data_IF_612603774188
#
_entry.id   IF_612603774188
#
_cell.length_a   1.000
_cell.length_b   1.000
_cell.length_c   1.000
_cell.angle_alpha   90.00
_cell.angle_beta   90.00
_cell.angle_gamma   90.00
#
_symmetry.space_group_name_H-M   'P 1'
#
loop_
_entity.id
_entity.type
_entity.pdbx_description
1 polymer ?
#
# COMPACT_ATOMS: atom_id res chain seq x y z
N UNK A 1 -19.95 9.74 -19.18
CA UNK A 1 -21.17 9.49 -17.86
C UNK A 1 -20.46 8.12 -17.09
N UNK A 2 -20.05 7.23 -17.60
CA UNK A 2 -19.47 6.17 -17.13
C UNK A 2 -18.25 5.79 -15.94
N UNK A 3 -17.09 6.87 -16.27
CA UNK A 3 -16.01 6.72 -15.41
C UNK A 3 -16.14 8.01 -14.45
N UNK A 4 -17.29 8.38 -14.18
CA UNK A 4 -17.52 9.83 -13.15
C UNK A 4 -18.42 8.87 -12.22
N UNK A 5 -19.11 7.58 -12.82
CA UNK A 5 -19.83 6.46 -11.74
C UNK A 5 -19.22 5.73 -11.26
N UNK A 6 -17.93 4.84 -11.88
CA UNK A 6 -16.72 4.39 -11.28
C UNK A 6 -16.01 5.15 -10.12
N UNK A 7 -15.69 6.46 -10.58
CA UNK A 7 -15.28 7.39 -9.56
C UNK A 7 -15.81 7.74 -8.28
N UNK A 8 -17.13 8.02 -8.67
CA UNK A 8 -17.68 8.16 -7.24
C UNK A 8 -17.79 6.93 -6.53
N UNK A 9 -17.67 5.32 -6.98
CA UNK A 9 -17.62 4.53 -6.08
C UNK A 9 -16.23 3.93 -5.44
N UNK A 10 -15.33 4.36 -5.80
CA UNK A 10 -13.62 4.62 -5.51
C UNK A 10 -14.17 5.55 -4.17
N UNK A 11 -14.62 6.57 -4.47
CA UNK A 11 -14.94 7.59 -3.00
C UNK A 11 -16.33 6.86 -1.91
N UNK A 12 -16.98 6.04 -2.44
CA UNK A 12 -17.37 5.36 -1.55
C UNK A 12 -17.35 4.29 -0.79
N UNK A 13 -15.86 3.07 -1.72
CA UNK A 13 -15.36 2.57 -0.80
C UNK A 13 -14.78 2.49 0.26
N UNK A 14 -13.62 3.75 0.51
CA UNK A 14 -12.66 3.60 0.95
C UNK A 14 -13.72 4.19 2.38
N UNK A 15 -15.01 5.19 2.05
CA UNK A 15 -15.41 5.45 3.17
C UNK A 15 -15.29 4.52 4.53
N UNK A 16 -15.77 3.10 4.25
CA UNK A 16 -16.09 2.30 5.11
C UNK A 16 -14.78 1.35 5.83
N UNK A 17 -13.44 2.15 5.66
CA UNK A 17 -12.02 2.18 6.26
C UNK A 17 -11.49 3.81 7.02
N UNK A 18 -12.62 4.16 7.57
CA UNK A 18 -12.37 5.76 8.54
C UNK A 18 -12.58 5.06 9.81
N UNK A 19 -11.81 5.42 10.38
CA UNK A 19 -11.90 5.55 11.86
C UNK A 19 -12.75 6.96 12.39
N UNK A 20 -13.81 6.71 13.19
CA UNK A 20 -14.49 7.25 13.65
C UNK A 20 -14.54 7.99 14.96
N UNK A 21 -14.54 6.58 15.82
CA UNK A 21 -14.16 6.39 17.47
C UNK A 21 -12.63 5.53 17.80
N UNK A 22 -12.02 6.27 18.97
CA UNK A 22 -10.76 5.51 19.64
C UNK A 22 -10.73 4.07 19.17
N UNK A 23 -12.25 3.00 19.79
CA UNK A 23 -12.22 1.81 19.47
C UNK A 23 -11.91 1.54 18.50
N UNK A 24 -12.82 2.10 17.05
CA UNK A 24 -12.46 1.82 15.77
C UNK A 24 -10.74 1.98 14.87
N UNK A 25 -10.28 2.92 15.74
CA UNK A 25 -8.88 3.72 15.60
C UNK A 25 -7.86 2.02 15.92
N UNK A 26 -8.40 1.17 17.25
CA UNK A 26 -7.69 0.70 17.80
C UNK A 26 -7.70 -0.54 16.68
N UNK A 27 -9.26 -0.89 16.45
CA UNK A 27 -9.72 -1.75 15.41
C UNK A 27 -8.63 -1.59 14.30
N UNK A 28 -9.03 -0.69 13.62
CA UNK A 28 -7.77 -0.26 12.21
C UNK A 28 -6.20 -1.15 12.30
N UNK A 29 -6.05 -0.50 14.07
CA UNK A 29 -4.39 -0.92 13.64
C UNK A 29 -4.07 -2.61 14.08
N UNK A 30 -5.25 -3.26 14.52
CA UNK A 30 -5.01 -4.81 14.93
C UNK A 30 -5.30 -5.39 13.72
N UNK A 31 -6.14 -5.17 13.20
CA UNK A 31 -6.63 -5.72 11.99
C UNK A 31 -5.35 -5.03 10.83
N UNK A 32 -4.55 -3.96 10.57
CA UNK A 32 -3.33 -3.93 10.22
C UNK A 32 -2.20 -4.86 10.69
N UNK A 33 -2.34 -4.76 11.68
CA UNK A 33 -1.43 -5.47 12.29
C UNK A 33 -1.26 -7.12 11.97
N UNK A 34 -2.58 -8.04 11.63
CA UNK A 34 -2.83 -9.18 10.82
C UNK A 34 -2.27 -9.27 9.14
N UNK A 35 -2.61 -7.80 9.00
CA UNK A 35 -2.02 -7.60 7.59
C UNK A 35 -1.02 -7.62 7.19
N UNK A 36 -0.50 -7.22 8.62
CA UNK A 36 1.00 -7.13 8.39
C UNK A 36 1.93 -8.52 8.63
N UNK A 37 1.65 -9.59 9.30
CA UNK A 37 1.86 -11.00 9.28
C UNK A 37 1.45 -11.54 8.33
N UNK A 38 0.34 -11.78 7.53
CA UNK A 38 0.60 -12.09 6.20
C UNK A 38 1.40 -11.31 5.22
N UNK A 39 1.80 -10.05 5.13
CA UNK A 39 2.68 -9.87 4.07
C UNK A 39 3.95 -10.34 4.77
N UNK A 40 4.48 -10.32 5.79
CA UNK A 40 5.84 -10.92 6.33
C UNK A 40 5.78 -12.59 5.43
N UNK A 41 4.78 -13.60 6.07
CA UNK A 41 4.72 -14.48 4.93
C UNK A 41 4.81 -14.59 3.53
N UNK A 42 4.38 -13.58 3.17
CA UNK A 42 4.41 -13.35 1.53
C UNK A 42 5.55 -12.63 1.23
N UNK A 43 6.59 -12.26 1.76
CA UNK A 43 7.98 -11.76 1.68
C UNK A 43 8.95 -12.99 1.86
N UNK A 44 8.29 -13.86 2.94
CA UNK A 44 8.96 -15.62 3.32
C UNK A 44 8.96 -16.11 1.74
N UNK A 45 7.87 -16.33 1.13
CA UNK A 45 7.20 -17.08 0.26
C UNK A 45 7.82 -16.42 -1.21
N UNK A 46 8.37 -15.04 -1.12
CA UNK A 46 8.92 -14.35 -2.19
C UNK A 46 10.52 -15.24 -2.10
N UNK A 47 10.62 -15.34 -1.40
CA UNK A 47 12.25 -15.34 -1.09
C UNK A 47 12.81 -16.98 -1.65
N UNK A 48 11.51 -17.98 -1.36
CA UNK A 48 10.89 -19.09 -1.44
C UNK A 48 11.06 -19.61 -3.00
N UNK A 49 10.22 -18.89 -3.95
CA UNK A 49 10.24 -18.89 -4.88
C UNK A 49 11.61 -18.41 -5.77
N UNK A 50 12.23 -17.86 -5.37
CA UNK A 50 13.01 -17.04 -5.85
C UNK A 50 14.26 -18.19 -5.81
N UNK A 51 14.47 -19.23 -4.68
CA UNK A 51 15.53 -20.19 -4.36
C UNK A 51 15.11 -21.04 -4.99
N UNK A 52 13.85 -21.35 -6.15
CA UNK A 52 13.45 -22.62 -6.97
C UNK A 52 13.72 -22.48 -8.14
N UNK A 53 14.49 -21.20 -8.52
CA UNK A 53 15.12 -20.95 -9.55
C UNK A 53 14.28 -21.73 -10.38
N UNK A 54 12.91 -20.89 -10.88
CA UNK A 54 12.36 -21.35 -11.97
C UNK A 54 12.26 -20.49 -13.66
N UNK A 55 12.03 -21.14 -14.64
CA UNK A 55 11.95 -20.16 -15.73
C UNK A 55 11.03 -18.93 -15.67
N UNK A 56 11.29 -17.84 -16.10
CA UNK A 56 10.25 -16.55 -16.26
C UNK A 56 9.37 -16.58 -15.70
N UNK A 57 8.43 -17.06 -16.63
CA UNK A 57 7.14 -16.69 -16.78
C UNK A 57 6.30 -17.79 -15.20
N UNK A 58 7.28 -19.16 -15.03
CA UNK A 58 6.84 -19.84 -14.47
C UNK A 58 7.08 -18.87 -12.72
N UNK A 59 8.12 -18.55 -12.71
CA UNK A 59 8.19 -17.62 -11.74
C UNK A 59 7.40 -16.17 -11.21
N UNK A 60 7.17 -15.77 -12.35
CA UNK A 60 6.34 -14.32 -12.23
C UNK A 60 4.87 -15.40 -12.26
N UNK A 61 4.31 -16.30 -12.81
CA UNK A 61 3.02 -17.08 -12.41
C UNK A 61 2.93 -17.00 -10.33
N UNK A 62 4.03 -18.35 -10.15
CA UNK A 62 3.78 -17.69 -8.67
C UNK A 62 4.22 -16.65 -7.76
N UNK A 63 5.00 -15.58 -8.39
CA UNK A 63 4.97 -14.18 -7.90
C UNK A 63 3.26 -13.65 -7.33
N UNK A 64 2.76 -13.96 -9.01
CA UNK A 64 1.32 -13.37 -9.38
C UNK A 64 0.35 -14.37 -8.02
N UNK A 65 0.56 -15.50 -8.34
CA UNK A 65 -0.54 -16.11 -7.12
C UNK A 65 -0.01 -16.01 -5.69
N UNK A 66 1.26 -15.88 -5.14
CA UNK A 66 1.42 -15.14 -3.92
C UNK A 66 0.95 -13.98 -3.44
N UNK A 67 0.98 -12.98 -4.29
CA UNK A 67 0.61 -11.85 -4.08
C UNK A 67 -1.05 -11.85 -4.03
N UNK A 68 -1.66 -12.37 -5.16
CA UNK A 68 -3.21 -12.78 -4.86
C UNK A 68 -3.92 -12.98 -3.79
N UNK A 69 -3.02 -14.28 -3.62
CA UNK A 69 -3.41 -15.38 -2.13
C UNK A 69 -3.67 -14.78 -0.91
N UNK A 70 -2.46 -13.75 -0.69
CA UNK A 70 -2.11 -13.09 0.44
C UNK A 70 -3.16 -12.26 0.25
N UNK A 71 -3.24 -11.28 -0.93
CA UNK A 71 -4.34 -9.99 -0.61
C UNK A 71 -6.14 -10.90 -0.39
N UNK A 72 -5.75 -11.66 -0.73
CA UNK A 72 -7.54 -12.04 -0.62
C UNK A 72 -7.79 -13.01 0.83
N UNK A 73 -6.91 -13.82 0.71
CA UNK A 73 -6.51 -14.02 2.82
C UNK A 73 -6.72 -12.84 3.71
N UNK A 74 -5.43 -12.19 3.70
CA UNK A 74 -5.81 -10.97 4.22
C UNK A 74 -7.17 -9.90 4.19
N UNK A 75 -8.42 -10.23 2.81
CA UNK A 75 -9.35 -9.56 2.85
C UNK A 75 -10.41 -10.67 3.65
N UNK A 76 -10.07 -11.98 3.43
CA UNK A 76 -11.23 -13.02 4.35
C UNK A 76 -10.87 -13.14 5.58
N UNK A 77 -9.68 -12.80 5.87
CA UNK A 77 -9.70 -12.55 7.48
C UNK A 77 -10.35 -11.15 7.93
N UNK A 78 -10.86 -10.72 7.08
CA UNK A 78 -11.29 -8.80 7.70
C UNK A 78 -9.91 -7.98 8.02
N UNK A 79 -8.96 -8.60 7.72
CA UNK A 79 -7.85 -7.30 7.88
C UNK A 79 -7.10 -6.35 6.71
N UNK A 80 -6.26 -5.37 6.58
CA UNK A 80 -6.00 -4.89 6.30
C UNK A 80 -5.04 -3.95 5.77
N UNK A 81 -4.86 -3.99 4.30
CA UNK A 81 -3.96 -2.91 4.13
C UNK A 81 -3.58 -1.70 3.62
N UNK A 82 -2.40 -1.38 4.36
CA UNK A 82 -2.42 0.26 4.19
C UNK A 82 -2.81 1.21 3.26
N UNK A 83 -2.40 0.87 2.32
CA UNK A 83 -2.14 1.45 0.69
C UNK A 83 -3.65 1.92 -0.14
N UNK A 84 -4.79 0.85 0.79
CA UNK A 84 -5.93 0.86 -0.52
C UNK A 84 -7.03 2.54 -0.18
N UNK A 85 -6.43 3.56 1.03
CA UNK A 85 -7.11 4.40 1.36
C UNK A 85 -6.66 5.94 0.33
N UNK A 86 -4.96 6.01 -0.45
CA UNK A 86 -5.13 7.19 -0.52
C UNK A 86 -5.52 8.01 -1.92
N UNK A 87 -5.86 7.08 -2.90
CA UNK A 87 -6.67 7.63 -3.77
C UNK A 87 -8.37 8.10 -3.70
N UNK A 88 -8.98 7.66 -2.29
CA UNK A 88 -9.74 7.53 -2.05
C UNK A 88 -9.94 9.20 -1.39
N UNK A 89 -8.88 9.76 -0.89
CA UNK A 89 -8.70 10.97 0.02
C UNK A 89 -9.36 12.47 -0.80
N UNK A 90 -8.30 12.39 -2.37
CA UNK A 90 -9.05 13.26 -3.03
C UNK A 90 -10.14 13.20 -4.27
N UNK A 91 -10.83 12.19 -4.23
CA UNK A 91 -12.45 11.78 -4.74
C UNK A 91 -12.82 12.58 -3.56
N UNK A 92 -13.08 11.96 -2.44
CA UNK A 92 -13.77 12.49 -1.20
C UNK A 92 -13.98 14.06 -0.71
N UNK A 93 -12.72 15.09 -0.90
CA UNK A 93 -12.44 15.72 -0.50
C UNK A 93 -12.84 16.37 -1.59
N UNK A 94 -13.14 16.31 -2.85
CA UNK A 94 -13.75 17.23 -3.88
C UNK A 94 -15.47 17.19 -4.31
N UNK A 95 -15.68 16.66 -3.35
CA UNK A 95 -17.30 15.94 -3.19
C UNK A 95 -18.32 16.76 -1.93
N UNK A 96 -17.29 17.01 -1.05
CA UNK A 96 -18.52 17.66 -0.34
C UNK A 96 -18.31 19.07 -0.07
N UNK A 97 -19.29 19.99 0.40
CA UNK A 97 -20.13 20.83 -0.33
C UNK A 97 -19.03 22.32 1.46
N UNK A 98 -18.47 23.26 0.87
CA UNK A 98 -18.10 24.84 1.41
C UNK A 98 -18.04 24.49 3.39
N UNK A 99 -19.35 23.40 3.88
CA UNK A 99 -20.02 23.66 4.88
C UNK A 99 -20.10 22.79 5.88
N UNK A 100 -19.37 21.58 6.08
CA UNK A 100 -19.32 20.51 6.90
C UNK A 100 -17.99 19.68 7.08
N UNK A 101 -16.82 20.66 8.20
CA UNK A 101 -16.35 20.12 8.80
C UNK A 101 -15.26 18.68 7.81
N UNK A 102 -14.33 19.44 6.91
CA UNK A 102 -13.88 19.11 5.96
C UNK A 102 -12.37 18.71 6.82
N UNK A 103 -11.67 18.90 7.62
CA UNK A 103 -10.84 19.32 8.70
C UNK A 103 -10.60 18.09 9.57
N UNK A 104 -12.00 18.54 10.00
CA UNK A 104 -12.17 16.86 10.84
C UNK A 104 -12.01 15.37 10.13
N UNK A 105 -12.65 15.52 8.45
CA UNK A 105 -12.89 14.36 8.00
C UNK A 105 -11.31 14.03 7.28
N UNK A 106 -10.80 14.72 6.93
CA UNK A 106 -9.10 15.05 6.90
C UNK A 106 -8.32 14.29 8.07
N UNK A 107 -8.58 15.04 9.20
CA UNK A 107 -8.01 14.25 10.24
C UNK A 107 -8.15 12.81 10.36
N UNK A 108 -9.70 12.19 9.66
CA UNK A 108 -10.16 11.01 10.37
C UNK A 108 -9.20 10.30 9.22
N UNK A 109 -9.14 10.79 7.86
CA UNK A 109 -8.74 9.82 7.14
C UNK A 109 -7.06 9.15 7.19
N UNK A 110 -6.20 10.72 7.63
CA UNK A 110 -5.24 10.38 8.26
C UNK A 110 -5.21 9.89 9.24
N UNK A 111 -5.46 10.14 10.09
CA UNK A 111 -5.20 8.80 11.49
C UNK A 111 -5.53 7.66 11.23
N UNK A 112 -6.39 7.16 9.97
CA UNK A 112 -7.09 5.91 9.88
C UNK A 112 -5.51 5.24 9.29
N UNK A 113 -5.27 6.21 8.47
CA UNK A 113 -3.84 5.60 7.34
C UNK A 113 -3.19 5.40 8.10
N UNK A 114 -2.80 6.08 9.26
CA UNK A 114 -1.74 6.08 10.29
C UNK A 114 -1.43 5.21 11.05
N UNK A 115 -2.75 4.58 11.50
CA UNK A 115 -3.48 3.53 12.43
C UNK A 115 -2.74 2.02 11.39
N UNK A 116 -3.35 2.23 10.17
CA UNK A 116 -3.39 0.59 9.56
C UNK A 116 -1.80 0.71 9.01
N UNK A 117 -1.34 1.86 8.52
CA UNK A 117 0.64 1.76 7.93
C UNK A 117 1.62 1.38 9.17
N UNK A 118 1.18 2.06 10.62
CA UNK A 118 1.91 1.51 11.73
C UNK A 118 1.05 0.01 12.29
N UNK A 119 0.30 -0.73 12.25
CA UNK A 119 -0.62 -1.77 12.34
C UNK A 119 0.43 -2.74 11.06
N UNK A 120 0.34 -2.06 9.94
CA UNK A 120 1.08 -3.28 8.38
C UNK A 120 2.63 -3.36 9.14
N UNK A 121 2.79 -2.33 9.32
CA UNK A 121 5.20 -1.75 9.53
C UNK A 121 5.09 -2.80 10.19
N UNK A 122 4.47 -2.26 11.62
CA UNK A 122 5.09 -2.83 12.92
C UNK A 122 5.04 -4.66 13.16
N UNK A 123 3.84 -5.13 12.57
CA UNK A 123 3.79 -6.74 12.43
C UNK A 123 3.76 -7.23 11.29
N UNK A 124 4.33 -6.55 10.24
CA UNK A 124 5.65 -7.37 9.48
C UNK A 124 6.78 -7.61 9.63
N UNK A 125 7.53 -6.73 10.39
CA UNK A 125 9.06 -6.33 11.11
C UNK A 125 9.01 -7.22 11.97
N UNK A 126 7.76 -7.38 12.78
CA UNK A 126 7.85 -8.35 14.00
C UNK A 126 7.85 -9.72 13.61
N UNK A 127 6.56 -10.34 12.58
CA UNK A 127 6.60 -11.52 11.64
C UNK A 127 7.63 -12.12 11.09
N UNK A 128 8.63 -11.23 10.22
CA UNK A 128 9.54 -11.56 9.51
C UNK A 128 10.92 -12.10 10.46
N UNK A 129 11.09 -10.95 11.54
CA UNK A 129 11.98 -11.72 12.37
C UNK A 129 11.49 -12.52 13.51
N UNK A 130 10.04 -12.50 13.32
CA UNK A 130 9.79 -14.22 14.05
C UNK A 130 10.00 -15.10 13.50
N UNK A 131 9.48 -15.28 12.20
CA UNK A 131 10.11 -15.97 11.19
C UNK A 131 11.30 -16.83 11.12
N UNK A 132 12.59 -15.35 10.93
CA UNK A 132 13.47 -16.43 10.67
C UNK A 132 14.23 -16.61 12.10
N UNK A 133 14.10 -16.51 13.46
CA UNK A 133 14.19 -16.51 14.49
C UNK A 133 13.65 -17.92 14.65
N UNK A 134 12.54 -18.41 14.66
CA UNK A 134 11.82 -19.83 14.37
C UNK A 134 12.59 -21.09 13.04
N UNK A 135 13.15 -20.02 12.22
CA UNK A 135 13.18 -21.02 11.14
C UNK A 135 14.83 -21.75 11.46
N UNK A 136 15.81 -20.28 11.65
CA UNK A 136 16.85 -20.36 12.41
C UNK A 136 17.10 -21.73 13.79
N UNK A 137 15.95 -21.24 14.59
CA UNK A 137 15.77 -22.59 15.45
C UNK A 137 15.94 -23.89 15.23
N UNK A 138 14.57 -24.11 14.69
CA UNK A 138 14.05 -25.15 13.68
C UNK A 138 15.20 -25.97 13.19
N UNK A 139 15.54 -25.05 12.07
CA UNK A 139 17.36 -25.79 11.40
C UNK A 139 18.38 -25.44 11.09
N UNK A 140 18.97 -24.69 12.21
CA UNK A 140 19.91 -24.41 12.61
C UNK A 140 20.86 -23.54 11.45
N UNK A 141 19.88 -23.09 11.10
CA UNK A 141 20.57 -22.40 9.06
C UNK A 141 20.11 -21.27 8.86
N UNK A 142 20.22 -19.68 8.57
CA UNK A 142 20.00 -18.54 8.45
C UNK A 142 19.01 -18.60 7.31
N UNK A 143 18.07 -17.97 6.95
CA UNK A 143 16.97 -17.80 5.78
C UNK A 143 17.44 -17.36 4.29
N UNK A 144 17.98 -16.31 4.76
CA UNK A 144 18.46 -15.93 3.39
C UNK A 144 20.17 -15.84 3.82
N UNK A 145 20.61 -15.83 2.54
CA UNK A 145 21.94 -15.80 1.89
C UNK A 145 22.75 -14.06 2.11
N UNK A 146 23.38 -13.95 2.79
CA UNK A 146 24.16 -12.76 2.63
C UNK A 146 23.65 -11.89 1.81
N UNK A 147 24.90 -12.46 0.08
CA UNK A 147 24.71 -12.60 -0.76
C UNK A 147 23.13 -11.27 -1.24
N UNK A 148 21.95 -12.20 -0.78
CA UNK A 148 21.02 -11.72 -0.85
C UNK A 148 20.12 -10.52 -0.06
N UNK A 149 20.83 -11.01 1.24
CA UNK A 149 20.44 -9.62 2.26
C UNK A 149 20.76 -8.41 1.62
N UNK A 150 22.42 -8.21 1.53
CA UNK A 150 22.72 -7.01 0.92
C UNK A 150 22.21 -6.58 0.04
N UNK A 151 21.85 -7.40 -1.29
CA UNK A 151 21.75 -6.76 -2.45
C UNK A 151 19.49 -6.53 -2.13
N UNK A 152 19.09 -6.79 -1.50
CA UNK A 152 18.07 -6.93 -0.91
C UNK A 152 18.00 -5.52 -0.05
N UNK A 153 18.97 -4.83 0.84
CA UNK A 153 19.25 -3.44 1.67
C UNK A 153 19.81 -2.69 0.55
N UNK A 154 20.64 -2.95 -0.91
CA UNK A 154 21.19 -1.80 -1.33
C UNK A 154 20.20 -1.65 -2.66
N UNK A 155 18.79 -2.48 -2.58
CA UNK A 155 17.65 -2.11 -3.50
C UNK A 155 16.80 -0.94 -3.28
N UNK A 156 17.53 -0.99 -1.48
CA UNK A 156 16.10 0.21 -0.90
C UNK A 156 17.16 1.41 -0.78
N UNK A 157 18.43 1.88 -1.18
CA UNK A 157 18.96 2.99 -1.27
C UNK A 157 18.03 4.06 -2.09
N UNK A 158 17.83 4.62 -1.79
CA UNK A 158 16.98 6.15 -2.44
C UNK A 158 17.98 6.87 -3.43
N UNK A 159 19.00 6.92 -3.11
CA UNK A 159 19.85 8.06 -4.00
C UNK A 159 20.23 7.12 -5.33
N UNK A 160 20.72 5.43 -5.18
CA UNK A 160 21.20 4.86 -6.49
C UNK A 160 20.18 3.76 -6.62
N UNK A 161 19.62 2.97 -6.04
CA UNK A 161 18.76 1.96 -6.89
C UNK A 161 17.56 2.05 -7.33
N UNK A 162 17.70 3.61 -8.05
CA UNK A 162 16.34 4.22 -8.53
C UNK A 162 15.13 4.32 -7.62
N UNK A 163 15.49 3.86 -6.65
CA UNK A 163 13.87 3.61 -5.40
C UNK A 163 12.93 4.51 -5.43
N UNK A 164 12.90 5.54 -5.81
CA UNK A 164 11.88 6.76 -5.93
C UNK A 164 11.10 6.63 -7.29
N UNK A 165 11.82 6.58 -8.08
CA UNK A 165 10.83 6.07 -9.51
C UNK A 165 10.49 4.57 -9.38
N UNK A 166 10.53 3.56 -8.65
CA UNK A 166 10.13 2.28 -8.80
C UNK A 166 9.09 2.74 -7.81
N UNK A 167 9.18 3.41 -6.08
CA UNK A 167 7.60 3.63 -5.72
C UNK A 167 7.10 4.77 -6.06
N UNK A 168 6.99 5.87 -6.91
CA UNK A 168 6.31 6.27 -7.54
C UNK A 168 5.65 5.56 -8.53
N UNK A 169 6.07 5.14 -9.14
CA UNK A 169 5.60 3.70 -10.01
C UNK A 169 4.34 2.59 -9.38
N UNK A 170 5.00 2.59 -8.41
CA UNK A 170 4.32 1.58 -7.44
C UNK A 170 3.05 2.34 -6.69
N UNK A 171 2.84 3.68 -6.85
CA UNK A 171 1.85 4.58 -6.28
C UNK A 171 0.60 4.77 -7.37
N UNK A 172 1.26 4.77 -8.68
CA UNK A 172 0.61 4.61 -9.96
C UNK A 172 -0.46 3.33 -10.19
N UNK A 173 -0.15 2.40 -9.88
CA UNK A 173 -0.31 0.52 -9.43
C UNK A 173 -1.46 0.64 -8.62
N UNK A 174 -0.78 1.16 -7.53
CA UNK A 174 -2.27 1.70 -6.41
C UNK A 174 -3.46 2.85 -6.41
N UNK A 175 -2.82 3.71 -7.26
CA UNK A 175 -3.74 4.03 -8.34
C UNK A 175 -5.04 3.70 -9.26
N UNK A 176 -4.57 3.13 -9.66
CA UNK A 176 -5.00 1.73 -10.96
C UNK A 176 -6.03 0.91 -10.37
N UNK A 177 -5.33 -0.05 -9.14
CA UNK A 177 -5.98 -1.19 -8.48
C UNK A 177 -7.36 -0.60 -7.84
N UNK A 178 -7.27 0.88 -7.32
CA UNK A 178 -8.25 1.38 -6.99
C UNK A 178 -9.71 1.74 -8.12
N UNK A 179 -9.05 2.18 -9.16
CA UNK A 179 -9.97 2.48 -10.52
C UNK A 179 -10.50 0.88 -10.68
N UNK A 180 -10.40 -0.23 -10.62
CA UNK A 180 -10.47 -1.97 -10.73
C UNK A 180 -11.58 -2.12 -9.37
N UNK A 181 -11.17 -1.84 -7.73
CA UNK A 181 -12.27 -1.56 -6.73
C UNK A 181 -13.40 -0.74 -7.34
N UNK A 182 -13.19 0.32 -7.90
CA UNK A 182 -14.61 1.03 -7.65
C UNK A 182 -15.27 0.44 -9.35
N UNK A 183 -14.75 0.00 -10.41
CA UNK A 183 -15.55 -0.90 -10.94
C UNK A 183 -16.43 -1.77 -11.14
N UNK A 184 -15.61 -3.04 -10.37
CA UNK A 184 -15.85 -3.98 -9.21
C UNK A 184 -17.49 -3.85 -8.56
N UNK A 185 -16.85 -2.31 -7.60
CA UNK A 185 -18.30 -1.96 -7.32
C UNK A 185 -19.70 -1.20 -7.58
N UNK A 186 -18.83 -0.82 -8.91
CA UNK A 186 -20.28 -0.66 -9.72
C UNK A 186 -20.62 -1.55 -10.20
N UNK A 187 -20.67 -2.52 -10.89
CA UNK A 187 -20.83 -4.18 -11.76
C UNK A 187 -21.78 -4.45 -10.74
N UNK A 188 -21.25 -4.50 -9.30
CA UNK A 188 -21.86 -5.57 -8.09
C UNK A 188 -23.34 -4.39 -7.74
N UNK A 189 -23.30 -2.87 -7.78
CA UNK A 189 -24.12 -2.35 -7.44
C UNK A 189 -25.69 -2.63 -8.49
N UNK A 190 -25.60 -3.69 -9.82
CA UNK A 190 -26.13 -3.63 -10.66
C UNK A 190 -27.49 -4.34 -10.11
N UNK A 191 -26.93 -5.46 -9.88
CA UNK A 191 -28.24 -6.40 -8.48
C UNK A 191 -28.43 -6.03 -7.50
N UNK A 192 -28.12 -4.84 -7.09
CA UNK A 192 -29.12 -4.11 -5.72
C UNK A 192 -28.99 -5.28 -4.29
N UNK A 193 -27.48 -5.72 -4.44
CA UNK A 193 -26.67 -6.73 -3.28
C UNK A 193 -26.74 -5.82 -2.05
N UNK A 194 -26.98 -6.03 -1.13
CA UNK A 194 -26.57 -5.75 0.28
C UNK A 194 -25.37 -4.48 0.18
N UNK A 195 -24.72 -4.17 1.35
CA UNK A 195 -23.79 -3.09 1.15
C UNK A 195 -22.14 -4.23 1.51
N UNK A 196 -21.89 -5.03 2.60
CA UNK A 196 -21.59 -6.00 2.16
C UNK A 196 -20.75 -6.99 1.13
N UNK A 197 -21.92 -7.05 0.31
CA UNK A 197 -21.33 -7.56 -1.23
C UNK A 197 -20.60 -6.72 -1.77
N UNK A 198 -21.17 -5.46 -2.05
CA UNK A 198 -20.91 -3.81 -3.02
C UNK A 198 -19.30 -4.66 -2.09
N UNK A 199 -18.92 -3.82 -0.93
CA UNK A 199 -17.91 -3.74 -0.27
C UNK A 199 -16.76 -5.27 -0.69
N UNK A 200 -17.27 -6.72 -0.82
CA UNK A 200 -16.65 -7.27 -0.98
C UNK A 200 -16.06 -7.82 -2.28
N UNK A 201 -16.94 -6.97 -3.10
CA UNK A 201 -16.25 -7.35 -4.67
C UNK A 201 -15.51 -6.11 -4.88
N UNK A 202 -15.68 -4.88 -4.19
CA UNK A 202 -14.78 -3.99 -4.19
C UNK A 202 -13.52 -3.95 -3.60
N UNK A 203 -13.30 -4.73 -2.60
CA UNK A 203 -11.80 -5.55 -2.20
C UNK A 203 -11.73 -6.33 -3.22
N UNK A 204 -12.10 -7.24 -3.83
CA UNK A 204 -12.06 -8.75 -4.97
C UNK A 204 -11.24 -7.49 -5.48
N UNK A 205 -11.57 -6.96 -6.35
CA UNK A 205 -11.52 -5.97 -7.90
C UNK A 205 -9.76 -5.41 -7.51
N UNK A 206 -10.12 -4.56 -6.10
CA UNK A 206 -8.57 -4.18 -5.58
C UNK A 206 -7.47 -5.35 -5.81
N UNK A 207 -7.65 -6.22 -4.96
CA UNK A 207 -6.66 -7.39 -4.40
C UNK A 207 -6.07 -7.56 -5.90
N UNK A 208 -7.13 -8.40 -6.33
CA UNK A 208 -6.30 -9.14 -7.66
C UNK A 208 -5.92 -8.56 -8.32
N UNK A 209 -6.64 -6.88 -8.99
CA UNK A 209 -5.83 -6.34 -9.89
C UNK A 209 -4.21 -5.67 -9.20
N UNK A 210 -4.03 -5.35 -7.92
CA UNK A 210 -2.60 -5.04 -7.36
C UNK A 210 -2.09 -5.74 -7.45
N UNK A 211 -2.30 -6.90 -6.98
CA UNK A 211 -1.55 -8.17 -7.33
C UNK A 211 -0.88 -8.68 -8.37
N UNK A 212 -1.54 -8.92 -9.96
CA UNK A 212 -1.25 -8.70 -10.88
C UNK A 212 -0.73 -7.28 -11.50
N UNK A 213 -0.59 -6.37 -10.88
CA UNK A 213 0.03 -5.14 -11.41
C UNK A 213 1.42 -5.33 -10.46
N UNK A 214 1.60 -5.76 -9.57
CA UNK A 214 2.43 -5.48 -8.83
C UNK A 214 3.59 -6.68 -9.70
N UNK A 215 3.17 -7.79 -9.99
CA UNK A 215 4.06 -8.75 -10.78
C UNK A 215 4.22 -9.03 -12.08
N UNK A 216 3.31 -8.19 -12.94
CA UNK A 216 3.04 -7.69 -14.63
C UNK A 216 4.40 -6.50 -14.88
N UNK A 217 4.78 -5.81 -13.80
CA UNK A 217 5.56 -4.61 -14.48
C UNK A 217 7.05 -5.45 -14.14
N UNK A 218 7.72 -5.76 -12.81
CA UNK A 218 9.05 -6.62 -13.18
C UNK A 218 8.65 -7.33 -13.85
N UNK A 219 7.95 -8.03 -14.53
CA UNK A 219 7.64 -9.79 -15.43
C UNK A 219 8.14 -9.22 -16.55
N UNK A 220 7.47 -7.81 -17.22
CA UNK A 220 7.71 -7.00 -18.26
C UNK A 220 9.52 -6.26 -18.68
N UNK A 221 9.27 -6.10 -17.25
CA UNK A 221 10.87 -5.58 -17.37
C UNK A 221 11.74 -6.59 -17.36
N UNK A 222 11.68 -7.77 -16.89
CA UNK A 222 12.67 -8.82 -17.50
C UNK A 222 12.50 -8.99 -18.93
N UNK A 223 11.38 -9.13 -19.18
CA UNK A 223 10.98 -9.81 -20.68
C UNK A 223 12.05 -8.59 -21.63
N UNK A 224 11.69 -7.46 -21.67
CA UNK A 224 12.18 -6.47 -22.28
C UNK A 224 13.46 -5.91 -22.06
N UNK A 225 14.12 -6.24 -21.02
CA UNK A 225 15.34 -6.35 -20.51
C UNK A 225 15.27 -4.75 -20.22
N UNK A 226 14.20 -4.02 -19.30
CA UNK A 226 14.28 -2.65 -19.23
C UNK A 226 14.69 -3.06 -17.48
N UNK A 227 15.16 -2.38 -16.42
CA UNK A 227 15.13 -2.23 -15.16
C UNK A 227 13.90 -2.04 -14.43
N UNK A 228 12.82 -2.11 -14.85
CA UNK A 228 10.89 -2.47 -13.88
C UNK A 228 11.50 -3.18 -12.88
N UNK A 229 11.20 -2.21 -11.49
CA UNK A 229 11.09 -3.18 -10.75
C UNK A 229 9.41 -2.20 -9.71
N UNK A 230 9.32 -2.44 -8.97
CA UNK A 230 8.25 -2.33 -8.18
C UNK A 230 8.54 -2.58 -6.33
N UNK A 231 8.53 -1.11 -5.73
CA UNK A 231 9.04 -0.70 -4.39
C UNK A 231 7.68 -0.43 -3.36
N UNK A 232 6.91 -1.08 -2.83
CA UNK A 232 6.02 -0.79 -1.87
C UNK A 232 6.24 -1.50 -0.29
N UNK A 233 6.09 -0.17 0.30
CA UNK A 233 6.53 -0.12 1.79
C UNK A 233 6.51 -1.22 2.67
N UNK A 234 4.93 -1.97 2.36
CA UNK A 234 4.92 -2.83 3.40
C UNK A 234 5.65 -4.41 3.30
N UNK A 235 6.33 -4.43 1.79
CA UNK A 235 6.81 -5.53 1.38
C UNK A 235 8.65 -5.30 1.43
N UNK A 236 9.10 -3.90 0.99
CA UNK A 236 9.92 -3.92 1.36
C UNK A 236 10.14 -3.59 2.85
N UNK A 237 9.52 -3.38 3.40
CA UNK A 237 10.20 -3.51 5.46
C UNK A 237 10.10 -4.67 5.22
N UNK A 238 9.36 -6.13 5.09
CA UNK A 238 9.84 -7.34 5.28
C UNK A 238 10.87 -7.57 5.02
N UNK A 239 11.45 -7.49 3.62
CA UNK A 239 12.38 -7.56 2.65
C UNK A 239 13.66 -7.36 3.81
N UNK A 240 13.36 -5.88 4.38
CA UNK A 240 14.77 -5.54 5.41
C UNK A 240 14.92 -5.87 6.14
N UNK A 241 13.61 -6.28 6.96
CA UNK A 241 13.86 -6.99 8.68
C UNK A 241 14.63 -8.38 8.17
N UNK A 242 14.22 -9.05 7.31
CA UNK A 242 14.95 -10.47 6.85
C UNK A 242 16.55 -10.24 6.79
N UNK A 243 16.61 -9.29 6.11
CA UNK A 243 17.78 -8.95 5.85
C UNK A 243 18.93 -8.25 7.07
N UNK A 244 18.73 -7.78 7.49
CA UNK A 244 18.90 -6.96 8.95
C UNK A 244 19.41 -8.16 9.89
N UNK A 245 18.14 -9.23 10.04
CA UNK A 245 18.29 -10.50 10.84
C UNK A 245 19.81 -11.56 10.38
N UNK A 246 19.37 -11.31 9.52
CA UNK A 246 20.44 -12.43 8.36
C UNK A 246 22.45 -11.88 8.33
N UNK A 247 22.41 -10.54 8.44
CA UNK A 247 23.34 -10.05 8.55
C UNK A 247 24.39 -9.41 9.61
N UNK A 248 22.82 -9.42 10.54
CA UNK A 248 23.16 -8.93 11.91
C UNK A 248 23.14 -7.46 11.99
N UNK A 249 23.22 -6.86 13.34
CA UNK A 249 23.13 -5.21 12.80
C UNK A 249 24.44 -4.58 12.76
N UNK A 250 25.68 -5.12 12.45
CA UNK A 250 27.16 -4.81 12.53
C UNK A 250 27.07 -4.22 11.12
N UNK A 251 26.91 -5.57 10.52
CA UNK A 251 27.25 -5.59 8.78
C UNK A 251 26.20 -5.17 8.75
N UNK A 252 24.89 -5.17 9.24
CA UNK A 252 23.66 -4.17 8.01
C UNK A 252 23.81 -2.81 8.33
N UNK A 253 24.31 -2.01 8.99
CA UNK A 253 25.16 -0.78 9.75
C UNK A 253 26.40 -0.49 8.23
N UNK A 254 27.21 -1.49 8.70
CA UNK A 254 28.17 -1.48 7.31
C UNK A 254 27.91 -1.51 5.94
N UNK A 255 26.81 -2.11 6.04
CA UNK A 255 26.32 -2.41 4.14
C UNK A 255 25.23 -1.36 3.85
N UNK A 256 24.32 -0.73 4.82
CA UNK A 256 23.85 0.49 4.63
C UNK A 256 22.77 0.86 4.92
N UNK A 257 22.33 0.00 6.16
CA UNK A 257 21.29 0.45 6.47
C UNK A 257 20.31 1.53 6.95
N UNK A 258 20.90 2.51 7.30
CA UNK A 258 20.35 4.04 7.29
C UNK A 258 19.94 4.39 6.01
N UNK A 259 20.48 4.17 4.87
CA UNK A 259 20.20 4.37 3.54
C UNK A 259 18.61 3.42 2.92
N UNK A 260 18.69 2.65 3.72
CA UNK A 260 17.65 1.39 3.35
C UNK A 260 16.46 1.89 4.44
N UNK A 261 16.92 2.26 5.90
CA UNK A 261 15.28 2.44 6.34
C UNK A 261 15.44 3.78 5.99
N UNK A 262 15.94 5.36 5.35
CA UNK A 262 15.42 6.21 4.52
C UNK A 262 14.48 5.85 3.12
N UNK A 263 15.09 5.10 2.26
CA UNK A 263 14.51 4.28 1.52
C UNK A 263 13.04 3.91 1.47
N UNK A 264 13.00 2.98 3.04
CA UNK A 264 11.47 2.56 3.56
C UNK A 264 10.86 3.68 3.54
N UNK A 265 11.28 5.04 4.03
CA UNK A 265 10.39 6.35 4.49
C UNK A 265 9.87 6.95 2.89
N UNK A 266 11.22 7.15 2.07
CA UNK A 266 10.52 7.65 1.11
C UNK A 266 9.81 6.44 0.09
N UNK A 267 9.51 5.34 0.11
CA UNK A 267 8.85 4.54 -0.55
C UNK A 267 7.66 4.71 0.11
N UNK A 268 7.16 4.71 1.19
CA UNK A 268 6.05 5.28 1.65
C UNK A 268 5.35 6.02 1.82
N UNK A 269 6.05 7.18 1.55
CA UNK A 269 6.14 8.69 1.37
C UNK A 269 5.31 8.55 -0.53
N UNK A 270 6.20 8.05 -1.57
CA UNK A 270 5.62 7.90 -3.33
C UNK A 270 5.08 7.26 -3.20
N UNK A 271 4.99 6.13 -2.51
CA UNK A 271 3.62 5.39 -3.11
C UNK A 271 2.41 5.70 -2.43
N UNK A 272 2.44 6.93 -1.51
CA UNK A 272 1.05 7.63 -0.88
C UNK A 272 0.72 8.66 -1.87
N UNK A 273 1.69 9.78 -2.08
CA UNK A 273 1.89 10.77 -2.68
C UNK A 273 1.47 10.83 -4.52
N UNK A 274 1.87 10.02 -4.79
CA UNK A 274 1.62 9.45 -6.14
C UNK A 274 0.32 9.12 -6.56
N UNK A 275 -0.48 8.02 -5.50
CA UNK A 275 -1.40 7.57 -5.46
C UNK A 275 -2.45 8.29 -5.62
N UNK A 276 -2.46 9.64 -4.96
CA UNK A 276 -3.23 10.86 -4.15
C UNK A 276 -3.38 11.42 -5.00
N UNK A 277 -2.14 11.84 -5.63
CA UNK A 277 -1.91 13.26 -6.51
C UNK A 277 -2.76 12.82 -8.01
N UNK A 278 -2.64 11.57 -8.69
CA UNK A 278 -3.17 10.89 -9.42
C UNK A 278 -4.83 11.42 -9.50
N UNK A 279 -5.14 10.59 -8.41
CA UNK A 279 -6.13 10.43 -8.22
C UNK A 279 -7.19 12.19 -7.81
N UNK A 280 -6.33 13.36 -7.39
CA UNK A 280 -7.00 14.70 -7.06
C UNK A 280 -7.01 15.01 -8.52
N UNK A 281 -5.86 14.24 -9.35
CA UNK A 281 -6.12 15.41 -10.52
C UNK A 281 -6.82 14.53 -11.84
N UNK A 282 -7.22 13.35 -11.46
CA UNK A 282 -8.25 13.12 -12.20
C UNK A 282 -9.89 13.33 -11.74
N UNK A 283 -9.83 13.72 -10.21
CA UNK A 283 -11.31 13.89 -9.77
C UNK A 283 -11.62 15.56 -10.57
N UNK A 284 -10.56 16.26 -10.08
CA UNK A 284 -10.50 17.77 -10.59
C UNK A 284 -11.38 17.94 -12.29
N UNK A 285 -10.51 17.02 -12.50
CA UNK A 285 -10.85 16.80 -14.60
C UNK A 285 -12.45 16.05 -14.41
N UNK A 286 -12.61 15.61 -13.82
CA UNK A 286 -14.27 14.54 -13.72
C UNK A 286 -15.21 15.69 -13.44
N UNK A 287 -15.05 16.17 -12.07
CA UNK A 287 -15.75 17.10 -11.58
C UNK A 287 -16.03 18.76 -11.99
N UNK A 288 -15.26 19.03 -13.11
CA UNK A 288 -14.81 20.08 -13.79
C UNK A 288 -14.56 21.27 -12.36
N UNK A 289 -13.72 21.09 -11.57
CA UNK A 289 -13.41 21.90 -10.30
C UNK A 289 -12.36 22.74 -11.06
N UNK A 290 -11.78 23.82 -11.19
CA UNK A 290 -10.67 24.45 -10.78
C UNK A 290 -9.74 24.14 -9.88
N UNK A 291 -8.61 23.98 -10.33
CA UNK A 291 -7.21 24.13 -9.65
C UNK A 291 -7.20 25.46 -8.57
N UNK A 292 -7.36 26.16 -8.97
CA UNK A 292 -7.75 27.47 -7.77
C UNK A 292 -8.61 27.68 -6.48
N UNK A 293 -9.89 26.53 -6.70
CA UNK A 293 -10.25 26.64 -5.93
C UNK A 293 -9.95 25.35 -4.61
N UNK A 294 -8.85 24.83 -4.78
CA UNK A 294 -8.22 24.04 -3.56
C UNK A 294 -7.09 25.03 -3.04
N UNK A 295 -6.30 26.03 -3.60
CA UNK A 295 -5.75 26.97 -2.53
C UNK A 295 -6.79 27.96 -1.87
N UNK A 296 -7.91 28.09 -2.15
CA UNK A 296 -8.90 28.79 -1.27
C UNK A 296 -9.50 28.03 -0.28
N UNK A 297 -9.41 26.54 -0.60
CA UNK A 297 -9.51 26.06 0.36
C UNK A 297 -8.71 25.65 1.82
N UNK A 298 -7.33 25.98 0.91
CA UNK A 298 -6.25 25.64 2.22
C UNK A 298 -6.40 27.30 3.32
N UNK A 299 -6.32 28.30 2.45
CA UNK A 299 -6.66 29.56 3.30
C UNK A 299 -8.12 29.86 4.14
N UNK A 300 -9.25 28.97 3.72
CA UNK A 300 -10.07 28.59 4.73
C UNK A 300 -9.93 27.92 6.11
N UNK A 301 -9.11 26.69 5.64
CA UNK A 301 -8.70 26.48 7.09
C UNK A 301 -7.55 26.82 8.01
N UNK A 302 -7.22 27.58 7.60
CA UNK A 302 -6.08 28.41 8.47
C UNK A 302 -7.07 29.40 9.13
N UNK A 303 -7.62 30.64 8.20
CA UNK A 303 -8.63 31.35 8.77
C UNK A 303 -9.54 31.55 9.60
N UNK A 304 -10.33 29.99 10.08
CA UNK A 304 -11.12 29.56 10.86
C UNK A 304 -10.20 29.23 12.37
N UNK A 305 -8.24 29.53 12.20
CA UNK A 305 -7.60 29.23 13.89
C UNK A 305 -7.82 30.64 14.48
N UNK A 306 -8.48 31.70 13.70
CA UNK A 306 -7.93 33.14 14.15
C UNK A 306 -9.37 33.42 15.16
N UNK A 307 -10.87 32.81 14.49
CA UNK A 307 -12.34 32.92 15.18
C UNK A 307 -12.48 32.04 16.68
N UNK A 308 -11.40 30.83 16.73
CA UNK A 308 -12.23 30.24 18.01
C UNK A 308 -11.10 30.84 19.11
N UNK A 309 -9.97 31.74 19.05
CA UNK A 309 -9.16 31.96 19.98
C UNK A 309 -9.54 33.49 20.53
N UNK A 310 -10.43 34.20 20.35
CA UNK A 310 -11.24 35.09 20.92
C UNK A 310 -12.51 34.98 21.52
#
# INVERSE_FOLDING_TARGET
>A
MKFKRILRCVGRYGEYYLARTRQEYFRILSAGGGGGMIVASTVVFKYLIIYLRLPLLAEASLFGLNYAGSFLLMQGLGFRLATKQPSLLAVTLLRRRRNRCTRTHLARILRSQLAATAGNFGFVVLGALGFHVAFTRCTGKIFLSDDAAVHAMASLNPFHASTIGYAALTGGLLWLASLAAGWASHCARKGRPGAAVIKHWAGFGYNVSLAFLLCAVPYAGKLLSLPLDVRHFTLSSGALALSVYTLGFKAACQAGLGSALLGIIVIGFMNFFVSFLISLVVALGVYRISWRRLFLFSESVIRTRRLQTQ
#
